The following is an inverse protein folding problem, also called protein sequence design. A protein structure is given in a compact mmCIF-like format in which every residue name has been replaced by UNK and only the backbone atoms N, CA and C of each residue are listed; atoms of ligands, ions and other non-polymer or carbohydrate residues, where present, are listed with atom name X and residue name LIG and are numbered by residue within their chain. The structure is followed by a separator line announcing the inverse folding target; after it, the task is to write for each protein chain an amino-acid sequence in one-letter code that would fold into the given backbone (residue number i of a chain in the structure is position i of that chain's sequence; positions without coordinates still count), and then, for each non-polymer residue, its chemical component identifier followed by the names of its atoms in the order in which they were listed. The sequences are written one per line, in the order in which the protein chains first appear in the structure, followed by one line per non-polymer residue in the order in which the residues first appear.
data_IF_513758081352
#
_entry.id   IF_513758081352
#
_cell.length_a   1.000
_cell.length_b   1.000
_cell.length_c   1.000
_cell.angle_alpha   90.00
_cell.angle_beta   90.00
_cell.angle_gamma   90.00
#
_symmetry.space_group_name_H-M   'P 1'
#
loop_
_entity.id
_entity.type
_entity.pdbx_description
1 polymer ?
#
# COMPACT_ATOMS: atom_id res chain seq x y z
N UNK A 1 -67.38 12.34 29.90
CA UNK A 1 -66.79 11.17 30.74
C UNK A 1 -65.67 12.20 31.30
N UNK A 2 -65.56 12.95 32.76
CA UNK A 2 -64.13 13.13 33.58
C UNK A 2 -63.56 12.48 34.37
N UNK A 3 -62.46 11.94 34.62
CA UNK A 3 -61.66 10.89 35.40
C UNK A 3 -60.30 11.20 35.31
N UNK A 4 -59.69 10.22 35.92
CA UNK A 4 -58.08 10.08 36.39
C UNK A 4 -57.55 9.43 35.54
N UNK A 5 -56.35 8.99 34.77
CA UNK A 5 -55.79 7.98 34.79
C UNK A 5 -54.56 7.16 36.10
N UNK A 6 -54.54 6.22 36.22
CA UNK A 6 -53.22 5.59 37.01
C UNK A 6 -53.03 4.54 36.79
N UNK A 7 -51.77 4.24 36.41
CA UNK A 7 -50.58 4.95 37.04
C UNK A 7 -50.04 5.95 36.63
N UNK A 8 -48.98 7.09 36.81
CA UNK A 8 -48.48 8.00 36.02
C UNK A 8 -47.77 7.81 35.12
N UNK A 9 -48.05 8.56 33.91
CA UNK A 9 -47.03 7.69 32.45
C UNK A 9 -46.23 7.70 32.65
N UNK A 10 -45.69 6.50 31.93
CA UNK A 10 -44.02 5.95 31.66
C UNK A 10 -44.04 5.75 30.54
N UNK A 11 -42.65 6.36 30.00
CA UNK A 11 -42.08 5.65 28.22
C UNK A 11 -41.02 4.88 28.70
N UNK A 12 -40.97 4.20 29.67
CA UNK A 12 -39.61 3.49 29.94
C UNK A 12 -40.14 1.84 30.19
N UNK A 13 -40.99 1.50 30.54
CA UNK A 13 -42.09 0.34 29.88
C UNK A 13 -43.54 0.12 29.40
N UNK A 14 -43.72 -0.76 29.12
CA UNK A 14 -45.18 -1.36 28.61
C UNK A 14 -45.91 -1.08 29.87
N UNK A 15 -47.15 -0.32 30.22
CA UNK A 15 -47.87 0.08 30.81
C UNK A 15 -49.04 -0.07 30.44
N UNK A 16 -50.07 -0.60 31.62
CA UNK A 16 -51.71 -0.43 31.27
C UNK A 16 -52.43 0.67 32.60
N UNK A 17 -52.98 1.25 31.47
CA UNK A 17 -53.67 2.79 32.64
C UNK A 17 -54.75 2.53 32.82
N UNK A 18 -55.35 2.56 33.97
CA UNK A 18 -56.84 2.84 34.04
C UNK A 18 -57.55 3.93 34.88
N UNK A 19 -58.53 4.17 33.64
CA UNK A 19 -59.31 5.93 33.44
C UNK A 19 -60.45 5.09 34.74
N UNK A 20 -60.48 5.94 35.60
CA UNK A 20 -61.13 5.89 36.73
C UNK A 20 -62.29 7.50 36.82
N UNK A 21 -63.46 7.58 36.25
CA UNK A 21 -64.72 7.98 35.91
C UNK A 21 -64.69 9.04 37.50
N UNK A 22 -64.76 10.23 37.32
CA UNK A 22 -64.88 11.08 38.68
C UNK A 22 -66.47 10.39 39.68
N UNK A 23 -66.84 10.53 40.50
CA UNK A 23 -68.17 10.06 41.06
C UNK A 23 -69.50 11.29 40.30
N UNK A 24 -70.33 10.00 40.42
CA UNK A 24 -71.69 10.85 40.33
C UNK A 24 -71.61 10.60 38.48
N UNK A 25 -70.64 10.56 37.82
CA UNK A 25 -71.06 9.67 36.08
C UNK A 25 -71.73 8.55 35.68
N UNK A 26 -72.17 7.92 36.15
CA UNK A 26 -72.74 6.41 36.06
C UNK A 26 -71.94 6.05 35.70
N UNK A 27 -70.16 5.54 35.00
CA UNK A 27 -69.86 4.92 33.74
C UNK A 27 -68.58 4.09 34.83
N UNK A 28 -68.14 3.35 34.23
CA UNK A 28 -67.33 1.85 34.47
C UNK A 28 -65.87 2.77 33.98
N UNK A 29 -64.64 2.10 34.69
CA UNK A 29 -63.60 2.27 34.40
C UNK A 29 -63.20 1.71 33.25
N UNK A 30 -62.23 2.35 32.56
CA UNK A 30 -61.44 1.83 31.63
C UNK A 30 -60.03 1.64 31.77
N UNK A 31 -59.88 0.44 30.66
CA UNK A 31 -58.32 0.69 30.58
C UNK A 31 -57.16 0.56 29.05
N UNK A 32 -56.10 0.94 29.12
CA UNK A 32 -55.50 1.35 28.01
C UNK A 32 -53.95 0.76 28.22
N UNK A 33 -53.46 0.06 27.05
CA UNK A 33 -52.11 -0.49 27.45
C UNK A 33 -51.50 0.20 26.36
N UNK A 34 -50.29 1.04 27.00
CA UNK A 34 -49.18 1.91 26.46
C UNK A 34 -48.52 0.34 25.94
N UNK A 35 -47.74 0.13 24.69
CA UNK A 35 -46.42 -0.83 24.52
C UNK A 35 -45.40 0.25 24.12
N UNK A 36 -44.63 -0.58 25.05
CA UNK A 36 -42.94 0.38 24.58
C UNK A 36 -42.20 -0.99 24.37
N UNK A 37 -41.60 -0.09 22.74
CA UNK A 37 -40.64 -1.58 22.26
C UNK A 37 -39.38 -0.91 23.15
N UNK A 38 -38.07 -1.70 23.06
CA UNK A 38 -36.97 -2.25 23.96
C UNK A 38 -36.57 -1.47 22.22
N UNK A 39 -35.18 -0.74 22.64
CA UNK A 39 -34.21 -0.41 21.71
C UNK A 39 -33.49 -0.90 21.29
N UNK A 40 -33.02 -1.34 19.79
CA UNK A 40 -32.41 -2.47 19.43
C UNK A 40 -31.47 -1.77 18.92
N UNK A 41 -29.71 -2.18 19.02
CA UNK A 41 -28.43 -1.79 18.05
C UNK A 41 -28.50 -2.55 17.03
N UNK A 42 -28.43 -2.17 15.94
CA UNK A 42 -28.06 -2.33 14.70
C UNK A 42 -26.83 -3.50 14.75
N UNK A 43 -26.29 -4.03 14.35
CA UNK A 43 -24.90 -5.02 14.30
C UNK A 43 -24.62 -5.15 12.56
N UNK A 44 -23.51 -5.52 12.26
CA UNK A 44 -22.97 -5.41 11.26
C UNK A 44 -21.47 -6.25 11.25
N UNK A 45 -21.10 -6.96 10.50
CA UNK A 45 -19.92 -7.67 10.30
C UNK A 45 -18.24 -6.43 9.93
N UNK A 46 -17.29 -7.04 10.77
CA UNK A 46 -16.69 -6.26 10.76
C UNK A 46 -15.93 -5.95 9.19
N UNK A 47 -15.30 -5.13 8.82
CA UNK A 47 -14.78 -4.97 7.62
C UNK A 47 -13.12 -5.07 7.25
N UNK A 48 -12.76 -6.04 6.69
CA UNK A 48 -11.53 -6.22 6.74
C UNK A 48 -10.55 -5.01 6.50
N UNK A 49 -9.21 -4.62 7.00
CA UNK A 49 -8.41 -3.23 6.55
C UNK A 49 -7.87 -3.67 5.19
N UNK A 50 -8.39 -2.60 4.33
CA UNK A 50 -7.51 -2.36 3.17
C UNK A 50 -6.33 -1.62 3.01
N UNK A 51 -5.78 -1.54 1.90
CA UNK A 51 -5.08 -0.36 1.61
C UNK A 51 -5.37 0.63 0.57
N UNK A 52 -5.01 2.30 0.75
CA UNK A 52 -5.48 3.03 0.77
C UNK A 52 -5.45 3.64 -1.46
N UNK A 53 -6.59 3.46 -1.63
CA UNK A 53 -7.11 3.23 -3.05
C UNK A 53 -7.76 2.31 -3.42
N UNK A 54 -7.67 0.85 -2.51
CA UNK A 54 -8.30 -0.18 -3.00
C UNK A 54 -9.92 0.27 -3.34
N UNK A 55 -10.33 -0.88 -3.96
CA UNK A 55 -11.76 -0.98 -3.61
C UNK A 55 -12.69 -1.16 -2.72
N UNK A 56 -13.35 -0.28 -2.42
CA UNK A 56 -14.80 -0.32 -1.25
C UNK A 56 -15.82 -0.48 -1.45
N UNK A 57 -17.03 -1.70 -1.34
CA UNK A 57 -17.96 -2.41 -1.04
C UNK A 57 -18.62 -1.50 -0.73
N UNK A 58 -19.88 -1.06 -1.31
CA UNK A 58 -20.74 -0.38 -0.32
C UNK A 58 -21.03 -1.15 1.33
N UNK A 59 -21.52 -0.01 1.82
CA UNK A 59 -22.15 -0.85 3.06
C UNK A 59 -23.29 -1.07 3.12
N UNK A 60 -23.87 -3.00 3.76
CA UNK A 60 -25.43 -2.65 3.91
C UNK A 60 -25.98 -1.66 4.75
N UNK A 61 -27.45 -1.52 3.71
CA UNK A 61 -28.30 -0.27 4.31
C UNK A 61 -29.05 -1.13 5.13
N UNK A 62 -28.73 -2.55 5.38
CA UNK A 62 -29.40 -3.40 6.48
C UNK A 62 -28.86 -3.85 7.66
N UNK A 63 -28.64 -4.24 8.69
CA UNK A 63 -28.13 -4.86 9.68
C UNK A 63 -28.56 -5.89 9.51
N UNK A 64 -27.54 -7.13 10.38
CA UNK A 64 -27.73 -8.22 10.36
C UNK A 64 -29.22 -8.70 11.04
N UNK A 65 -29.49 -7.88 12.34
CA UNK A 65 -30.65 -8.19 12.92
C UNK A 65 -32.17 -7.27 12.55
N UNK A 66 -32.19 -6.80 11.06
CA UNK A 66 -33.17 -6.33 10.05
C UNK A 66 -32.95 -4.81 10.15
N UNK A 67 -32.67 -4.44 11.14
CA UNK A 67 -32.61 -3.08 11.21
C UNK A 67 -32.22 -1.72 10.15
N UNK A 68 -33.03 -1.34 8.68
CA UNK A 68 -33.22 -0.60 7.41
C UNK A 68 -32.23 1.02 8.27
N UNK A 69 -31.68 1.61 7.24
CA UNK A 69 -31.03 3.18 8.04
C UNK A 69 -30.00 3.01 6.46
N UNK A 70 -29.27 4.26 6.49
CA UNK A 70 -28.24 4.62 6.19
C UNK A 70 -27.18 4.91 6.77
N UNK A 71 -25.74 5.07 5.76
CA UNK A 71 -24.61 5.47 6.88
C UNK A 71 -24.06 6.95 6.26
N UNK A 72 -23.24 7.62 7.23
CA UNK A 72 -22.29 8.67 7.07
C UNK A 72 -21.13 9.39 7.49
N UNK A 73 -20.00 9.65 7.44
CA UNK A 73 -20.12 10.13 5.71
C UNK A 73 -19.98 9.19 4.57
N UNK A 74 -20.40 9.57 3.13
CA UNK A 74 -19.75 8.84 2.26
C UNK A 74 -18.62 8.67 2.70
N UNK A 75 -18.76 6.89 1.70
CA UNK A 75 -17.36 6.08 1.77
C UNK A 75 -15.97 6.66 1.32
N UNK A 76 -14.87 6.50 1.61
CA UNK A 76 -13.59 6.90 1.78
C UNK A 76 -12.89 5.66 1.48
N UNK A 77 -11.75 5.52 0.72
CA UNK A 77 -11.13 4.59 0.49
C UNK A 77 -9.68 4.83 0.62
N UNK A 78 -9.55 6.50 1.38
CA UNK A 78 -8.48 6.84 0.76
C UNK A 78 -7.48 6.98 2.30
N UNK A 79 -8.58 7.19 3.64
CA UNK A 79 -8.22 7.35 4.96
C UNK A 79 -9.31 6.68 6.30
N UNK A 80 -8.49 5.98 6.78
CA UNK A 80 -9.14 4.91 7.94
C UNK A 80 -10.47 6.62 8.49
N UNK A 81 -11.84 6.03 8.50
CA UNK A 81 -13.26 6.67 8.59
C UNK A 81 -13.72 5.66 9.56
N UNK A 82 -14.22 6.20 10.30
CA UNK A 82 -15.88 5.71 11.36
C UNK A 82 -17.16 6.27 10.73
N UNK A 83 -17.64 5.27 9.95
CA UNK A 83 -18.80 5.32 9.08
C UNK A 83 -20.05 5.27 10.61
N UNK A 84 -21.25 6.41 10.90
CA UNK A 84 -22.38 5.89 11.61
C UNK A 84 -23.55 5.32 10.89
N UNK A 85 -23.87 4.57 11.23
CA UNK A 85 -25.13 3.71 10.48
C UNK A 85 -26.68 4.68 11.55
N UNK A 86 -27.61 5.57 10.81
CA UNK A 86 -28.57 6.02 11.62
C UNK A 86 -29.56 5.05 10.96
N UNK A 87 -30.50 4.76 11.84
CA UNK A 87 -31.57 3.95 11.62
C UNK A 87 -32.99 4.58 10.76
N UNK A 88 -33.82 4.42 10.10
CA UNK A 88 -35.03 4.51 9.83
C UNK A 88 -35.74 5.15 10.51
N UNK A 89 -36.43 5.95 10.51
CA UNK A 89 -37.26 6.80 11.38
C UNK A 89 -38.62 5.11 12.09
N UNK A 90 -39.00 4.89 13.04
CA UNK A 90 -39.88 4.29 13.53
C UNK A 90 -39.03 3.04 13.88
N UNK A 91 -37.88 2.52 14.01
CA UNK A 91 -37.46 1.44 14.08
C UNK A 91 -37.10 1.05 15.41
N UNK A 92 -37.37 2.02 16.78
CA UNK A 92 -37.04 1.35 18.05
C UNK A 92 -35.50 1.22 18.20
N UNK A 93 -34.83 1.67 17.54
CA UNK A 93 -32.97 1.46 16.95
C UNK A 93 -31.97 2.65 17.68
N UNK A 94 -31.07 2.01 18.20
CA UNK A 94 -30.00 3.16 18.10
C UNK A 94 -28.94 3.55 17.21
N UNK A 95 -28.25 4.23 17.07
CA UNK A 95 -27.57 4.36 16.23
C UNK A 95 -26.29 3.29 16.16
N UNK A 96 -25.77 2.79 15.17
CA UNK A 96 -24.44 1.94 15.59
C UNK A 96 -23.31 2.15 14.85
N UNK A 97 -21.90 2.54 14.72
CA UNK A 97 -20.76 3.08 13.96
C UNK A 97 -19.93 1.83 13.82
N UNK A 98 -19.35 1.62 12.19
CA UNK A 98 -18.17 1.13 12.19
C UNK A 98 -16.97 1.37 11.45
N UNK A 99 -15.86 1.09 12.14
CA UNK A 99 -14.69 2.05 11.21
C UNK A 99 -13.94 1.33 10.34
N UNK A 100 -13.48 1.57 9.48
CA UNK A 100 -12.61 0.97 7.84
C UNK A 100 -11.48 1.83 8.62
N UNK A 101 -10.19 0.72 8.58
CA UNK A 101 -9.39 1.00 8.16
C UNK A 101 -8.13 0.59 6.88
N UNK A 102 -8.10 1.93 6.58
CA UNK A 102 -7.14 2.21 5.79
C UNK A 102 -5.83 2.32 5.61
N UNK A 103 -4.81 1.22 5.38
CA UNK A 103 -3.40 1.44 5.27
C UNK A 103 -2.78 2.03 4.55
N UNK A 104 -1.62 3.19 4.61
CA UNK A 104 -0.99 4.03 4.03
C UNK A 104 -0.40 3.27 2.81
N UNK A 105 -0.18 3.71 1.64
CA UNK A 105 0.71 2.80 0.86
C UNK A 105 2.32 3.18 0.97
N UNK A 106 3.27 2.36 1.00
CA UNK A 106 4.39 2.72 1.16
C UNK A 106 5.19 2.40 -0.13
N UNK A 107 6.36 3.01 -0.23
CA UNK A 107 7.38 3.13 -1.40
C UNK A 107 8.43 2.34 -1.31
N UNK A 108 8.62 1.21 -1.31
CA UNK A 108 10.07 0.46 -1.24
C UNK A 108 11.40 1.27 -1.45
N UNK A 109 12.47 0.82 -0.59
CA UNK A 109 13.53 1.46 -0.88
C UNK A 109 14.78 0.50 -0.90
N UNK A 110 15.40 1.32 -1.66
CA UNK A 110 16.75 0.12 -1.92
C UNK A 110 17.77 0.84 -1.86
N UNK A 111 19.32 -0.06 -1.78
CA UNK A 111 20.41 1.02 -1.92
C UNK A 111 20.53 0.88 -3.38
N UNK A 112 21.32 2.17 -3.61
CA UNK A 112 22.06 1.93 -4.97
C UNK A 112 22.89 0.74 -5.51
N UNK A 113 22.91 -0.07 -6.77
CA UNK A 113 24.24 -0.53 -7.05
C UNK A 113 25.29 0.61 -8.25
N UNK A 114 26.33 0.46 -7.62
CA UNK A 114 27.58 0.84 -8.46
C UNK A 114 27.30 0.62 -9.78
N UNK A 115 28.00 1.01 -10.50
CA UNK A 115 28.10 0.88 -11.81
C UNK A 115 29.12 0.48 -12.22
N UNK A 116 29.07 -1.38 -13.18
CA UNK A 116 29.75 -2.24 -13.42
C UNK A 116 30.38 -1.85 -15.15
N UNK A 117 31.65 -2.65 -15.39
CA UNK A 117 31.93 -3.04 -16.80
C UNK A 117 30.65 -3.87 -17.62
N UNK A 118 30.32 -3.95 -18.60
CA UNK A 118 29.67 -5.11 -19.81
C UNK A 118 30.42 -6.30 -19.22
N UNK A 119 29.51 -7.55 -18.90
CA UNK A 119 30.14 -8.74 -18.66
C UNK A 119 30.85 -8.83 -17.19
N UNK A 120 30.85 -8.07 -16.64
CA UNK A 120 30.90 -8.35 -15.27
C UNK A 120 29.97 -8.72 -14.29
N UNK A 121 30.08 -9.99 -13.76
CA UNK A 121 29.56 -10.35 -12.46
C UNK A 121 28.31 -9.14 -11.29
N UNK A 122 26.78 -9.52 -11.75
CA UNK A 122 25.79 -9.16 -10.98
C UNK A 122 25.59 -9.77 -10.01
N UNK A 123 25.20 -9.02 -8.66
CA UNK A 123 24.76 -10.07 -7.71
C UNK A 123 23.24 -9.63 -7.91
N UNK A 124 22.56 -10.83 -7.53
CA UNK A 124 20.40 -10.74 -7.25
C UNK A 124 20.74 -9.47 -6.21
N UNK A 125 19.66 -9.07 -6.86
CA UNK A 125 18.67 -7.92 -6.36
C UNK A 125 18.25 -8.37 -5.29
N UNK A 126 18.07 -7.63 -3.84
CA UNK A 126 17.15 -8.03 -2.69
C UNK A 126 15.74 -7.98 -3.06
N UNK A 127 14.99 -9.32 -2.77
CA UNK A 127 13.88 -9.44 -2.59
C UNK A 127 12.84 -9.18 -1.45
N UNK A 128 13.65 -7.95 -0.51
CA UNK A 128 12.70 -7.37 0.50
C UNK A 128 13.42 -6.03 0.54
N UNK A 129 12.82 -4.58 0.42
CA UNK A 129 13.36 -3.42 0.57
C UNK A 129 13.93 -3.23 1.96
N UNK A 130 14.15 -2.42 2.34
CA UNK A 130 14.87 -1.59 3.19
C UNK A 130 14.21 -1.36 4.59
N UNK A 131 13.14 -1.05 4.16
CA UNK A 131 11.90 -0.67 4.71
C UNK A 131 10.92 -2.09 4.82
N UNK A 132 11.29 -3.43 4.45
CA UNK A 132 10.35 -4.20 5.11
C UNK A 132 9.78 -4.40 3.75
N UNK A 133 8.98 -4.15 2.87
CA UNK A 133 8.46 -4.77 1.67
C UNK A 133 9.22 -5.73 0.81
N UNK A 134 8.53 -6.89 0.50
CA UNK A 134 8.99 -8.18 0.09
C UNK A 134 8.42 -8.03 -1.82
N UNK A 135 8.50 -8.83 -2.29
CA UNK A 135 8.51 -8.25 -3.73
C UNK A 135 9.76 -8.89 -4.89
N UNK A 136 9.15 -9.19 -6.14
CA UNK A 136 10.04 -9.76 -7.05
C UNK A 136 10.85 -8.38 -8.25
N UNK A 137 11.38 -8.58 -8.82
CA UNK A 137 12.44 -7.75 -9.95
C UNK A 137 11.94 -7.92 -11.24
N UNK A 138 11.93 -7.36 -11.87
CA UNK A 138 11.35 -7.12 -13.11
C UNK A 138 12.25 -5.77 -14.24
N UNK A 139 12.72 -6.47 -15.56
CA UNK A 139 13.02 -7.85 -16.08
C UNK A 139 14.10 -8.52 -15.57
N UNK A 140 14.51 -9.41 -15.97
CA UNK A 140 15.82 -10.80 -15.58
C UNK A 140 17.13 -9.55 -15.39
N UNK A 141 18.22 -10.03 -14.46
CA UNK A 141 19.41 -9.23 -14.70
C UNK A 141 20.15 -9.12 -15.90
N UNK A 142 20.38 -8.39 -16.40
CA UNK A 142 21.00 -8.58 -17.85
C UNK A 142 22.68 -7.00 -17.20
N UNK A 143 23.72 -7.76 -16.96
CA UNK A 143 25.24 -7.33 -16.91
C UNK A 143 25.87 -7.15 -18.97
N UNK A 144 25.22 -6.62 -19.71
CA UNK A 144 25.78 -6.22 -20.65
C UNK A 144 25.17 -4.89 -21.16
N UNK A 145 23.82 -4.43 -21.06
CA UNK A 145 23.60 -3.18 -20.90
C UNK A 145 22.38 -2.60 -19.67
N UNK A 146 23.08 -1.17 -19.58
CA UNK A 146 21.99 -0.15 -18.42
C UNK A 146 20.77 -0.95 -18.59
N UNK A 147 20.10 -1.17 -17.11
CA UNK A 147 18.77 -1.32 -17.56
C UNK A 147 18.24 -0.84 -16.12
N UNK A 148 16.66 -0.64 -16.37
CA UNK A 148 15.66 0.00 -15.05
C UNK A 148 14.87 -1.09 -14.78
N UNK A 149 15.05 -1.75 -13.48
CA UNK A 149 14.16 -2.91 -13.42
C UNK A 149 13.44 -1.81 -11.97
N UNK A 150 12.03 -2.91 -12.23
CA UNK A 150 11.01 -2.39 -11.38
C UNK A 150 10.56 -3.51 -10.66
N UNK A 151 10.75 -3.20 -9.08
CA UNK A 151 10.08 -3.96 -8.08
C UNK A 151 8.91 -3.86 -7.89
N UNK A 152 8.17 -5.60 -8.09
CA UNK A 152 6.74 -5.20 -7.50
C UNK A 152 6.53 -5.86 -6.15
N UNK A 153 5.63 -4.89 -5.31
CA UNK A 153 5.54 -6.02 -3.72
C UNK A 153 4.89 -7.30 -4.12
N UNK A 154 4.91 -8.11 -3.14
CA UNK A 154 4.07 -9.56 -3.00
C UNK A 154 2.46 -9.02 -2.95
N UNK A 155 1.58 -9.97 -3.39
CA UNK A 155 0.06 -9.07 -2.82
C UNK A 155 -0.30 -9.48 -1.46
N UNK A 156 -1.12 -7.96 -0.92
CA UNK A 156 -1.19 -7.77 0.46
C UNK A 156 -0.30 -6.70 1.32
N UNK A 157 0.29 -6.52 0.74
CA UNK A 157 1.17 -5.22 0.98
C UNK A 157 0.96 -4.06 0.26
N UNK A 158 0.13 -3.09 1.43
CA UNK A 158 0.03 -1.99 1.18
C UNK A 158 1.25 -1.20 0.72
N UNK A 159 1.53 -1.37 -0.46
CA UNK A 159 2.85 -0.90 -1.44
C UNK A 159 2.69 -0.46 -2.55
N UNK A 160 3.06 0.39 -2.84
CA UNK A 160 3.66 1.08 -4.51
C UNK A 160 4.78 0.20 -5.17
N UNK A 161 5.02 0.04 -6.84
CA UNK A 161 6.09 -0.77 -7.21
C UNK A 161 7.00 0.72 -7.07
N UNK A 162 8.70 -0.23 -7.12
CA UNK A 162 9.61 0.77 -7.13
C UNK A 162 10.22 0.26 -8.53
N UNK A 163 11.72 1.06 -8.55
CA UNK A 163 12.31 1.18 -9.66
C UNK A 163 13.63 1.29 -9.42
N UNK A 164 14.52 0.54 -9.65
CA UNK A 164 16.22 0.59 -9.42
C UNK A 164 17.02 0.23 -11.45
N UNK A 165 17.78 1.56 -11.58
CA UNK A 165 18.54 1.33 -12.68
C UNK A 165 20.05 0.78 -12.16
N UNK A 166 20.52 0.17 -12.89
CA UNK A 166 22.16 -0.23 -12.89
C UNK A 166 22.30 0.39 -13.81
N UNK A 167 23.78 0.95 -14.17
CA UNK A 167 24.23 1.83 -15.24
C UNK A 167 25.42 0.28 -15.73
N UNK A 168 26.02 -0.12 -17.03
CA UNK A 168 26.66 -0.85 -17.99
C UNK A 168 27.61 -0.19 -18.33
N UNK A 169 28.85 0.45 -18.17
CA UNK A 169 29.83 0.74 -19.34
C UNK A 169 29.89 -0.28 -19.89
N UNK A 170 30.06 0.20 -21.15
CA UNK A 170 31.00 -0.59 -22.42
C UNK A 170 32.66 -0.90 -21.65
N UNK A 171 32.82 -1.82 -22.82
CA UNK A 171 34.16 -2.35 -22.29
C UNK A 171 34.75 -1.70 -24.28
N UNK A 172 35.44 -0.61 -23.31
CA UNK A 172 36.63 -0.20 -24.57
C UNK A 172 38.08 -0.51 -24.68
N UNK A 173 38.13 -0.67 -26.07
CA UNK A 173 39.89 -1.41 -26.15
C UNK A 173 40.50 -0.24 -26.22
N UNK A 174 41.53 -0.27 -25.82
CA UNK A 174 42.94 0.81 -25.89
C UNK A 174 43.56 0.96 -27.40
N UNK A 175 43.62 2.00 -27.98
CA UNK A 175 43.87 2.08 -29.37
C UNK A 175 44.99 3.35 -29.18
N UNK A 176 45.98 2.98 -29.71
CA UNK A 176 47.77 3.73 -30.04
C UNK A 176 48.15 3.74 -31.32
N UNK A 177 48.99 4.96 -31.74
CA UNK A 177 49.55 4.88 -32.36
C UNK A 177 50.73 3.53 -33.08
N UNK A 178 50.68 3.35 -33.95
CA UNK A 178 51.68 2.52 -34.36
C UNK A 178 53.07 2.95 -34.91
N UNK A 179 53.79 1.47 -33.66
CA UNK A 179 55.41 2.18 -34.09
C UNK A 179 55.91 1.72 -35.22
N UNK A 180 57.11 2.55 -36.08
CA UNK A 180 57.74 2.06 -37.40
C UNK A 180 58.47 0.65 -36.93
N UNK A 181 59.02 0.46 -38.02
CA UNK A 181 60.26 -0.98 -38.07
C UNK A 181 61.44 0.15 -37.44
N UNK A 182 61.86 -0.60 -36.35
CA UNK A 182 63.52 -0.62 -35.84
C UNK A 182 64.33 -1.59 -36.22
N UNK A 183 65.94 -1.07 -36.45
CA UNK A 183 67.29 -1.81 -36.71
C UNK A 183 67.10 -2.72 -35.52
N UNK A 184 67.66 -3.82 -35.14
CA UNK A 184 68.05 -4.58 -33.74
C UNK A 184 69.19 -3.75 -33.10
N UNK A 185 68.98 -3.75 -32.23
CA UNK A 185 69.88 -2.62 -31.05
C UNK A 185 69.52 -1.13 -31.04
N UNK A 186 68.24 -0.64 -32.08
CA UNK A 186 68.41 0.60 -31.97
C UNK A 186 66.92 0.97 -30.77
N UNK A 187 67.49 2.26 -30.45
CA UNK A 187 66.95 2.83 -28.86
C UNK A 187 65.36 3.10 -29.38
N UNK A 188 64.75 2.19 -28.44
CA UNK A 188 62.74 2.29 -28.13
C UNK A 188 62.74 2.92 -26.88
N UNK A 189 62.22 4.07 -27.60
CA UNK A 189 60.93 4.95 -26.61
C UNK A 189 60.31 4.12 -25.98
N UNK A 190 60.49 4.14 -24.84
CA UNK A 190 59.00 3.94 -23.87
C UNK A 190 57.77 4.21 -24.45
N UNK A 191 57.02 2.88 -24.36
CA UNK A 191 55.29 2.94 -24.85
C UNK A 191 54.38 3.35 -24.09
N UNK A 192 53.35 4.32 -24.30
CA UNK A 192 52.80 5.34 -23.68
C UNK A 192 52.09 4.20 -22.62
N UNK A 193 51.58 5.01 -21.24
CA UNK A 193 50.96 4.67 -21.18
C UNK A 193 49.40 4.71 -20.33
N UNK A 194 49.10 5.43 -21.61
CA UNK A 194 47.79 5.79 -21.44
C UNK A 194 47.74 5.90 -23.25
N UNK A 195 46.47 5.25 -23.69
CA UNK A 195 46.27 5.10 -25.09
C UNK A 195 45.50 6.58 -25.58
N UNK A 196 45.19 6.78 -26.85
CA UNK A 196 44.68 7.47 -27.71
C UNK A 196 43.22 7.87 -27.07
N UNK A 197 42.54 6.96 -26.81
CA UNK A 197 41.06 7.03 -26.20
C UNK A 197 40.67 7.22 -24.31
N UNK A 198 41.92 7.59 -23.63
CA UNK A 198 42.27 7.76 -22.60
C UNK A 198 42.37 6.52 -21.31
N UNK A 199 42.90 5.42 -22.19
CA UNK A 199 42.89 4.21 -20.98
C UNK A 199 44.16 4.38 -20.90
N UNK A 200 44.26 4.15 -19.01
CA UNK A 200 45.60 4.33 -18.62
C UNK A 200 46.23 2.64 -18.39
N UNK A 201 47.31 2.01 -18.70
CA UNK A 201 47.76 0.90 -18.22
C UNK A 201 49.12 1.13 -18.17
N UNK A 202 49.45 -0.32 -18.51
CA UNK A 202 51.41 -0.98 -17.77
C UNK A 202 51.32 -1.84 -19.40
N UNK A 203 52.53 -1.99 -19.98
CA UNK A 203 52.77 -3.14 -20.62
C UNK A 203 53.41 -4.16 -20.50
N UNK A 204 53.48 -5.00 -20.95
CA UNK A 204 54.13 -6.41 -21.03
C UNK A 204 54.19 -7.38 -21.97
N UNK A 205 55.38 -8.14 -22.28
CA UNK A 205 56.57 -8.46 -21.61
C UNK A 205 57.41 -7.05 -21.77
N UNK A 206 58.74 -6.71 -20.71
CA UNK A 206 59.42 -5.88 -20.98
C UNK A 206 59.74 -5.22 -22.41
N UNK A 207 60.34 -4.06 -22.48
CA UNK A 207 60.29 -3.81 -23.98
C UNK A 207 61.73 -4.37 -24.80
N UNK A 208 61.86 -5.15 -25.79
CA UNK A 208 63.09 -5.72 -26.28
C UNK A 208 63.19 -5.39 -27.89
N UNK A 209 64.68 -4.78 -27.74
CA UNK A 209 64.99 -4.00 -29.16
C UNK A 209 65.61 -5.02 -30.19
N UNK A 210 65.91 -6.03 -29.87
CA UNK A 210 66.53 -7.33 -30.33
C UNK A 210 65.90 -8.42 -31.08
N UNK A 211 64.50 -8.75 -30.29
CA UNK A 211 63.57 -9.37 -31.72
C UNK A 211 61.86 -8.45 -31.89
N UNK A 212 61.12 -8.90 -32.81
CA UNK A 212 60.14 -8.28 -32.68
C UNK A 212 59.23 -8.88 -31.81
N UNK A 213 58.76 -8.29 -31.01
CA UNK A 213 57.27 -8.45 -30.20
C UNK A 213 56.59 -7.81 -29.85
N UNK A 214 55.64 -8.86 -29.41
CA UNK A 214 53.81 -7.93 -29.47
C UNK A 214 53.64 -7.51 -27.84
N UNK A 215 53.17 -6.46 -27.80
CA UNK A 215 53.36 -5.93 -26.38
C UNK A 215 51.53 -5.83 -25.77
#
# INVERSE_FOLDING_TARGET
ITGTWSPALDNTATTTYTFTPDSGQCATTASLTITVNPIVTPLFLPVVAICAGDVLSPLPTTSINGITGTWSPALDNTATTTYTFTPTAGQCASTATLTITVNPLVTPTFDPVAPICAGETLSALPTTSLNGVTGTWSPALNNTATTTYTFTPDAGQCATTATLTITVNPIVTPTFDPVGPICSGDTLSALPTTSLNGITGTWSPALDNTATTTY
#
